data_IF_883099917297
#
_entry.id   IF_883099917297
#
_cell.length_a   1.000
_cell.length_b   1.000
_cell.length_c   1.000
_cell.angle_alpha   90.00
_cell.angle_beta   90.00
_cell.angle_gamma   90.00
#
_symmetry.space_group_name_H-M   'P 1'
#
loop_
_entity.id
_entity.type
_entity.pdbx_description
1 polymer ?
#
# COMPACT_ATOMS: atom_id res chain seq x y z
N UNK A 1 2.25 -0.53 15.90
CA UNK A 1 2.75 -1.58 15.35
C UNK A 1 3.16 -2.89 16.64
N UNK A 2 3.75 -2.46 17.67
CA UNK A 2 4.03 -2.87 19.02
C UNK A 2 2.88 -3.59 19.56
N UNK A 3 1.87 -2.84 19.58
CA UNK A 3 0.33 -3.93 20.23
C UNK A 3 0.43 -5.13 19.47
N UNK A 4 0.14 -5.06 17.75
CA UNK A 4 -0.09 -6.24 16.87
C UNK A 4 0.91 -7.11 16.79
N UNK A 5 2.86 -7.13 16.84
CA UNK A 5 3.99 -7.39 16.92
C UNK A 5 3.49 -8.30 18.31
N UNK A 6 3.36 -7.79 20.12
CA UNK A 6 2.64 -8.63 21.20
C UNK A 6 1.92 -9.18 20.61
N UNK A 7 0.51 -9.18 20.18
CA UNK A 7 -0.35 -10.14 19.72
C UNK A 7 0.16 -11.20 18.60
N UNK A 8 1.29 -11.32 17.67
CA UNK A 8 1.43 -12.24 17.16
C UNK A 8 1.31 -13.52 16.95
N UNK A 9 2.00 -14.34 18.40
CA UNK A 9 2.03 -15.58 19.05
C UNK A 9 0.52 -15.63 19.31
N UNK A 10 -0.35 -15.18 19.74
CA UNK A 10 -2.00 -15.31 19.80
C UNK A 10 -2.49 -15.30 18.53
N UNK A 11 -2.52 -14.41 17.72
CA UNK A 11 -2.95 -14.27 16.08
C UNK A 11 -2.51 -15.83 15.38
N UNK A 12 -0.92 -16.43 15.79
CA UNK A 12 -0.38 -17.35 14.42
C UNK A 12 -1.08 -18.72 15.71
N UNK A 13 -1.57 -18.51 16.72
CA UNK A 13 -2.21 -19.39 17.16
C UNK A 13 -4.02 -19.62 16.76
N UNK A 14 -4.41 -19.00 16.57
CA UNK A 14 -5.36 -18.71 16.24
C UNK A 14 -5.56 -18.90 14.47
N UNK A 15 -4.88 -18.60 13.60
CA UNK A 15 -4.15 -18.79 12.05
C UNK A 15 -4.23 -20.58 11.73
N UNK A 16 -3.17 -21.07 12.86
CA UNK A 16 -3.07 -22.46 12.64
C UNK A 16 -4.12 -23.07 12.82
N UNK A 17 -5.01 -23.01 13.96
CA UNK A 17 -6.07 -23.89 14.58
C UNK A 17 -7.40 -23.72 12.75
N UNK A 18 -7.47 -22.43 12.74
CA UNK A 18 -8.40 -22.10 11.22
C UNK A 18 -8.22 -22.74 10.26
N UNK A 19 -6.84 -22.39 10.14
CA UNK A 19 -6.45 -23.20 8.42
C UNK A 19 -5.82 -24.58 8.96
N UNK A 20 -5.65 -25.52 9.81
CA UNK A 20 -5.00 -27.04 10.42
C UNK A 20 -3.46 -26.90 9.78
N UNK A 21 -3.02 -25.80 9.53
CA UNK A 21 -1.15 -26.40 9.47
C UNK A 21 -0.56 -26.83 10.53
N UNK A 22 -0.02 -27.53 10.10
CA UNK A 22 0.93 -28.05 11.21
C UNK A 22 2.01 -27.38 11.24
N UNK A 23 2.75 -26.56 10.32
CA UNK A 23 4.16 -25.22 10.66
C UNK A 23 3.20 -23.64 10.28
N UNK A 24 2.72 -23.01 10.93
CA UNK A 24 2.40 -21.49 10.79
C UNK A 24 3.86 -20.58 11.15
N UNK A 25 3.99 -19.92 9.26
CA UNK A 25 4.69 -18.88 8.81
C UNK A 25 4.66 -18.22 10.22
N UNK A 26 5.98 -17.11 10.45
CA UNK A 26 5.85 -15.84 11.13
C UNK A 26 4.80 -14.58 10.64
N UNK A 27 4.13 -14.05 11.71
CA UNK A 27 3.71 -13.37 10.93
C UNK A 27 4.25 -11.70 11.16
N UNK A 28 3.84 -11.42 9.88
CA UNK A 28 4.65 -9.77 9.85
C UNK A 28 3.59 -8.79 9.47
N UNK A 29 3.36 -7.80 10.16
CA UNK A 29 2.55 -6.37 10.44
C UNK A 29 3.02 -5.54 9.54
N UNK A 30 2.37 -5.18 8.00
CA UNK A 30 2.99 -4.04 7.11
C UNK A 30 1.84 -2.87 7.22
N UNK A 31 1.82 -1.91 7.27
CA UNK A 31 1.37 -0.75 7.39
C UNK A 31 0.79 -0.33 5.77
N UNK A 32 -0.63 -0.54 4.50
CA UNK A 32 -0.81 -0.80 3.90
C UNK A 32 -0.77 0.81 3.50
N UNK A 33 0.03 1.60 2.66
CA UNK A 33 -0.11 2.79 2.24
C UNK A 33 -0.13 3.31 1.07
N UNK A 34 -0.48 1.99 0.03
CA UNK A 34 -0.85 1.91 -1.46
C UNK A 34 -1.59 2.87 -1.82
N UNK A 35 -2.95 3.08 -1.11
CA UNK A 35 -3.63 3.82 -1.63
C UNK A 35 -3.45 5.26 -1.76
N UNK A 36 -2.95 5.86 -0.76
CA UNK A 36 -2.38 6.85 -0.41
C UNK A 36 -1.69 7.46 -1.52
N UNK A 37 -0.38 6.83 -1.95
CA UNK A 37 0.19 6.77 -2.63
C UNK A 37 0.14 6.58 -3.70
N UNK A 38 -1.00 6.10 -4.52
CA UNK A 38 -1.76 5.87 -5.81
C UNK A 38 -2.44 7.04 -5.78
N UNK A 39 -3.02 7.70 -5.02
CA UNK A 39 -3.84 9.42 -4.77
C UNK A 39 -2.95 10.38 -5.36
N UNK A 40 -1.21 9.94 -4.81
CA UNK A 40 -0.57 11.01 -4.87
C UNK A 40 0.24 10.93 -6.13
N UNK A 41 0.28 9.99 -6.46
CA UNK A 41 1.02 9.89 -7.77
C UNK A 41 0.00 9.77 -9.48
N UNK A 42 -1.76 9.66 -9.16
CA UNK A 42 -2.12 10.31 -10.02
C UNK A 42 -2.43 11.79 -10.01
N UNK A 43 -2.29 12.19 -8.86
CA UNK A 43 -2.24 13.74 -8.85
C UNK A 43 -0.67 14.15 -9.57
N UNK A 44 -0.15 13.95 -9.47
CA UNK A 44 1.50 14.16 -10.22
C UNK A 44 1.24 13.67 -11.90
N UNK A 45 0.92 12.50 -12.19
CA UNK A 45 0.49 12.63 -13.69
C UNK A 45 -0.43 13.24 -13.80
N UNK A 46 -1.47 13.46 -13.35
CA UNK A 46 -2.43 14.76 -14.12
C UNK A 46 -2.19 16.28 -14.01
N UNK A 47 -0.94 16.55 -13.20
CA UNK A 47 -0.46 17.65 -13.30
C UNK A 47 0.62 17.72 -14.59
N UNK A 48 1.39 16.54 -14.67
CA UNK A 48 2.23 16.33 -15.62
C UNK A 48 1.33 16.61 -16.80
N UNK A 49 0.78 15.60 -17.36
CA UNK A 49 0.01 16.21 -18.30
C UNK A 49 -0.37 17.31 -18.72
N UNK A 50 -1.15 17.93 -17.92
CA UNK A 50 -1.59 19.25 -18.09
C UNK A 50 -0.65 20.54 -18.03
N UNK A 51 0.85 20.46 -17.78
CA UNK A 51 2.09 21.21 -18.21
C UNK A 51 1.99 21.09 -19.18
N UNK A 52 2.28 19.67 -20.00
CA UNK A 52 2.67 19.68 -21.60
C UNK A 52 1.49 19.89 -22.47
N UNK A 53 0.41 19.82 -22.17
CA UNK A 53 -0.42 19.97 -23.08
C UNK A 53 -0.36 21.62 -22.86
N UNK A 54 -0.34 22.38 -22.21
CA UNK A 54 -0.03 24.00 -21.66
C UNK A 54 1.04 24.65 -23.07
N UNK A 55 2.38 23.98 -22.95
CA UNK A 55 3.63 24.06 -23.76
C UNK A 55 3.27 23.60 -24.99
N UNK A 56 2.33 22.47 -25.36
CA UNK A 56 2.14 22.46 -26.36
C UNK A 56 1.04 23.69 -27.55
N UNK A 57 0.25 24.33 -26.57
CA UNK A 57 -0.98 25.52 -26.79
C UNK A 57 -0.10 26.65 -27.22
N UNK A 58 1.18 26.98 -26.51
CA UNK A 58 1.91 27.79 -26.56
C UNK A 58 2.78 28.00 -27.65
N UNK A 59 3.46 26.93 -28.20
CA UNK A 59 4.38 26.44 -29.38
C UNK A 59 3.47 26.47 -30.97
N UNK A 60 2.01 26.60 -30.67
CA UNK A 60 1.21 26.43 -32.15
C UNK A 60 0.38 27.94 -32.36
N UNK A 61 0.91 29.06 -31.34
CA UNK A 61 0.67 30.40 -31.34
C UNK A 61 1.81 31.28 -31.75
#
# INVERSE_FOLDING_TARGET
MKGLEKAAPYIRSLVGKAMRLRIVPEIRFIYDQSLVEGMRMSNLVTNVVREDEKKHVEEDN
#
